data_IF_185478514070
#
_entry.id   IF_185478514070
#
_cell.length_a   1.000
_cell.length_b   1.000
_cell.length_c   1.000
_cell.angle_alpha   90.00
_cell.angle_beta   90.00
_cell.angle_gamma   90.00
#
_symmetry.space_group_name_H-M   'P 1'
#
loop_
_entity.id
_entity.type
_entity.pdbx_description
1 polymer ?
#
# COMPACT_ATOMS: atom_id res chain seq x y z
N UNK A 1 6.61 -7.34 -9.01
CA UNK A 1 6.79 -5.70 -8.85
C UNK A 1 6.07 -5.19 -7.16
N UNK A 2 6.70 -4.65 -6.89
CA UNK A 2 6.16 -3.98 -5.86
C UNK A 2 6.21 -2.05 -5.63
N UNK A 3 5.29 -0.86 -5.02
CA UNK A 3 5.36 0.32 -5.25
C UNK A 3 5.93 0.66 -3.78
N UNK A 4 6.90 1.73 -4.80
CA UNK A 4 7.37 2.16 -3.09
C UNK A 4 7.48 3.64 -3.33
N UNK A 5 7.45 4.38 -2.50
CA UNK A 5 6.84 5.93 -2.32
C UNK A 5 7.59 6.63 -0.90
N UNK A 6 9.13 6.88 -1.72
CA UNK A 6 10.23 7.95 -0.64
C UNK A 6 9.11 9.16 0.12
N UNK A 7 9.41 9.25 1.21
CA UNK A 7 8.98 10.79 1.71
C UNK A 7 9.87 11.25 2.86
N UNK A 8 10.09 12.51 3.16
CA UNK A 8 10.78 13.45 4.22
C UNK A 8 9.73 13.61 5.26
N UNK A 9 9.15 13.20 6.13
CA UNK A 9 7.97 13.41 6.85
C UNK A 9 8.40 13.06 8.44
N UNK A 10 7.38 14.11 9.17
CA UNK A 10 7.50 13.61 10.77
C UNK A 10 7.01 12.57 11.04
N UNK A 11 5.62 11.88 10.60
CA UNK A 11 5.57 10.44 10.29
C UNK A 11 4.53 10.99 9.19
N UNK A 12 4.08 8.95 9.17
CA UNK A 12 3.01 8.82 8.38
C UNK A 12 1.76 9.27 8.82
N UNK A 13 0.70 9.69 7.80
CA UNK A 13 -0.39 9.39 8.03
C UNK A 13 -1.56 8.90 7.25
N UNK A 14 -2.75 9.05 7.73
CA UNK A 14 -3.73 7.58 6.57
C UNK A 14 -4.19 8.46 5.46
N UNK A 15 -3.42 10.00 4.92
CA UNK A 15 -3.89 9.76 3.41
C UNK A 15 -2.38 9.22 2.86
N UNK A 16 -1.54 9.10 3.48
CA UNK A 16 -0.32 8.20 3.04
C UNK A 16 -0.74 6.85 2.84
N UNK A 17 -1.37 6.56 3.79
CA UNK A 17 -1.74 5.09 3.27
C UNK A 17 -2.85 5.04 2.51
N UNK A 18 -3.50 5.86 2.27
CA UNK A 18 -5.20 5.92 1.18
C UNK A 18 -4.44 5.86 -0.25
N UNK A 19 -3.52 6.79 -0.32
CA UNK A 19 -2.83 7.42 -1.29
C UNK A 19 -1.76 6.23 -2.12
N UNK A 20 -1.36 4.89 -0.97
CA UNK A 20 -0.82 4.08 -1.81
C UNK A 20 -1.78 2.79 -1.57
N UNK A 21 -3.06 2.50 -1.39
CA UNK A 21 -3.91 1.94 -1.63
C UNK A 21 -4.61 2.39 -3.20
N UNK A 22 -4.92 3.30 -2.97
CA UNK A 22 -4.97 3.85 -4.69
C UNK A 22 -4.32 3.45 -5.88
N UNK A 23 -2.72 3.70 -5.35
CA UNK A 23 -1.89 2.93 -6.07
C UNK A 23 -1.78 1.61 -6.17
N UNK A 24 -2.22 0.70 -5.42
CA UNK A 24 -2.30 -0.72 -5.40
C UNK A 24 -3.57 -1.34 -6.24
N UNK A 25 -4.24 -0.19 -5.86
CA UNK A 25 -5.83 -0.83 -6.61
C UNK A 25 -5.90 -0.22 -8.06
N UNK A 26 -5.28 0.44 -8.79
CA UNK A 26 -5.08 0.80 -9.71
C UNK A 26 -3.55 0.20 -11.09
N UNK A 27 -2.65 -0.28 -10.36
CA UNK A 27 -1.56 -0.96 -10.86
C UNK A 27 -1.93 -2.16 -11.24
N UNK A 28 -2.69 -2.66 -9.82
CA UNK A 28 -2.76 -4.44 -9.70
C UNK A 28 -2.08 -5.19 -8.72
N UNK A 29 -0.90 -4.18 -8.33
CA UNK A 29 -0.01 -4.67 -7.30
C UNK A 29 -0.54 -5.12 -6.31
N UNK A 30 0.38 -6.31 -5.50
CA UNK A 30 -0.58 -6.43 -3.74
C UNK A 30 0.29 -5.44 -3.10
N UNK A 31 1.67 -5.40 -3.04
CA UNK A 31 2.15 -4.66 -1.94
C UNK A 31 3.06 -3.43 -2.03
N UNK A 32 3.36 -2.93 -1.38
CA UNK A 32 3.72 -1.04 -1.58
C UNK A 32 4.87 -1.19 -0.24
N UNK A 33 5.66 -0.08 -0.67
CA UNK A 33 6.19 0.02 0.85
C UNK A 33 5.87 1.77 1.02
N UNK A 34 6.09 2.46 1.77
CA UNK A 34 6.07 3.84 2.01
C UNK A 34 7.63 3.84 3.34
N UNK A 35 8.48 4.80 2.64
CA UNK A 35 9.53 4.87 3.27
C UNK A 35 9.70 6.22 3.69
N UNK A 36 10.07 6.80 5.10
CA UNK A 36 10.39 7.82 5.57
C UNK A 36 12.25 7.70 5.92
N UNK A 37 12.41 8.80 4.98
CA UNK A 37 13.94 9.47 5.10
C UNK A 37 14.26 10.77 6.20
N UNK A 38 13.45 11.13 6.84
CA UNK A 38 13.21 12.42 7.74
C UNK A 38 14.42 11.94 8.78
N UNK A 39 14.54 10.79 9.66
CA UNK A 39 15.40 10.44 10.29
C UNK A 39 16.69 9.28 9.96
N UNK A 40 17.53 9.45 10.37
CA UNK A 40 18.96 8.71 11.05
C UNK A 40 18.69 7.06 10.52
N UNK A 41 17.44 6.31 11.08
CA UNK A 41 17.24 5.26 10.97
C UNK A 41 15.95 5.30 10.39
N UNK A 42 15.78 4.17 9.10
CA UNK A 42 14.81 4.60 8.23
C UNK A 42 13.74 4.03 8.81
N UNK A 43 12.28 4.79 8.73
CA UNK A 43 11.21 4.46 9.42
C UNK A 43 10.18 3.80 7.71
N UNK A 44 9.64 2.81 8.00
CA UNK A 44 8.97 2.10 6.67
C UNK A 44 7.75 1.34 6.93
N UNK A 45 6.46 1.63 6.36
CA UNK A 45 5.41 1.04 6.29
C UNK A 45 4.81 0.01 5.23
N UNK A 46 4.66 -1.05 5.65
CA UNK A 46 4.03 -2.23 4.85
C UNK A 46 2.81 -1.72 4.11
N UNK A 47 2.55 -1.51 3.35
CA UNK A 47 0.71 -1.25 2.76
C UNK A 47 0.51 -2.29 2.11
N UNK A 48 -0.58 -3.53 2.03
CA UNK A 48 -1.17 -4.64 1.37
C UNK A 48 -2.56 -4.26 0.99
N UNK A 49 -2.75 -4.61 0.10
CA UNK A 49 -4.39 -4.22 -0.62
C UNK A 49 -5.60 -5.81 -0.23
N UNK A 50 -6.13 -5.49 1.31
CA UNK A 50 -7.04 -6.70 1.60
C UNK A 50 -7.69 -6.84 0.47
N UNK A 51 -7.05 -8.13 -0.49
CA UNK A 51 -7.77 -8.77 -1.66
C UNK A 51 -9.61 -8.46 -1.47
N UNK A 52 -10.56 -7.92 -2.01
CA UNK A 52 -11.70 -8.34 -1.97
C UNK A 52 -11.79 -10.03 -2.24
N UNK A 53 -11.65 -10.89 -1.16
CA UNK A 53 -12.02 -11.90 -1.47
C UNK A 53 -13.53 -12.27 -2.51
N UNK A 54 -13.18 -12.25 -4.07
CA UNK A 54 -13.78 -12.55 -5.30
C UNK A 54 -14.37 -14.44 -4.50
N UNK A 55 -15.26 -13.86 -3.64
CA UNK A 55 -16.13 -15.38 -3.82
C UNK A 55 -15.82 -15.56 -5.43
N UNK A 56 -15.86 -16.90 -5.98
CA UNK A 56 -16.00 -17.23 -7.15
C UNK A 56 -17.24 -16.89 -7.47
N UNK A 57 -17.06 -16.59 -8.51
CA UNK A 57 -18.90 -16.31 -9.13
C UNK A 57 -19.32 -17.57 -9.73
N UNK A 58 -19.22 -18.77 -9.24
CA UNK A 58 -19.27 -20.32 -9.51
C UNK A 58 -20.20 -21.18 -8.06
N UNK A 59 -20.23 -20.26 -7.02
CA UNK A 59 -21.99 -20.77 -6.83
C UNK A 59 -22.74 -21.28 -7.77
N UNK A 60 -22.76 -21.56 -8.84
CA UNK A 60 -23.74 -21.65 -9.50
C UNK A 60 -25.13 -22.32 -8.86
N UNK A 61 -26.54 -22.71 -9.46
CA UNK A 61 -26.94 -23.37 -9.83
C UNK A 61 -28.22 -23.51 -8.62
#
# INVERSE_FOLDING_TARGET
AIIVDPKVVSCFTETHVAQMLGYLNVSGLEPALLLNFKNARLEWKRVVEQARTSFPADFRT
#
